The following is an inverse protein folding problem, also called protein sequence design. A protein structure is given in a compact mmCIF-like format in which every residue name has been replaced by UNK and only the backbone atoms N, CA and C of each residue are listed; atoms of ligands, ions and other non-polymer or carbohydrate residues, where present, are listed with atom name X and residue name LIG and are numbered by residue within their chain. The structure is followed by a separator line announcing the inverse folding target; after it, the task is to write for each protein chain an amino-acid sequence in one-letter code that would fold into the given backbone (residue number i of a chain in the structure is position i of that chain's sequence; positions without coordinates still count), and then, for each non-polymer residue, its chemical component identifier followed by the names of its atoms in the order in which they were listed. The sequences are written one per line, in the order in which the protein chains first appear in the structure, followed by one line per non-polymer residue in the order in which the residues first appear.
data_IF_102693484468
#
_entry.id   IF_102693484468
#
_cell.length_a   1.000
_cell.length_b   1.000
_cell.length_c   1.000
_cell.angle_alpha   90.00
_cell.angle_beta   90.00
_cell.angle_gamma   90.00
#
_symmetry.space_group_name_H-M   'P 1'
#
loop_
_entity.id
_entity.type
_entity.pdbx_description
1 polymer ?
#
# COMPACT_ATOMS: atom_id res chain seq x y z
N UNK A 1 -14.64 19.84 29.24
CA UNK A 1 -15.90 19.78 28.82
C UNK A 1 -16.12 18.62 28.18
N UNK A 2 -16.98 17.65 28.34
CA UNK A 2 -17.45 16.75 27.30
C UNK A 2 -18.19 16.77 26.28
N UNK A 3 -17.80 16.89 24.33
CA UNK A 3 -18.61 17.00 23.84
C UNK A 3 -19.98 15.60 23.90
N UNK A 4 -21.33 16.83 23.69
CA UNK A 4 -22.60 15.88 23.66
C UNK A 4 -22.60 15.81 22.76
N UNK A 5 -23.31 14.38 22.11
CA UNK A 5 -23.72 14.23 20.71
C UNK A 5 -24.91 13.38 21.34
N UNK A 6 -26.33 13.29 20.00
CA UNK A 6 -27.44 12.46 20.14
C UNK A 6 -26.85 11.03 19.70
N UNK A 7 -27.20 10.11 20.36
CA UNK A 7 -27.62 8.70 20.24
C UNK A 7 -28.19 9.15 18.32
N UNK A 8 -27.11 8.04 17.47
CA UNK A 8 -28.24 8.07 16.22
C UNK A 8 -29.56 6.81 16.09
N UNK A 9 -29.20 5.92 17.30
CA UNK A 9 -30.46 4.83 17.70
C UNK A 9 -31.79 5.63 18.20
N UNK A 10 -31.51 6.56 19.41
CA UNK A 10 -32.62 6.64 20.27
C UNK A 10 -32.49 8.51 20.94
N UNK A 11 -32.01 9.23 19.91
CA UNK A 11 -32.17 10.72 20.30
C UNK A 11 -31.43 10.92 21.45
N UNK A 12 -31.18 10.00 22.68
CA UNK A 12 -30.67 10.66 23.97
C UNK A 12 -29.42 11.27 23.71
N UNK A 13 -29.07 12.09 24.27
CA UNK A 13 -27.63 12.74 24.29
C UNK A 13 -26.43 12.00 25.11
N UNK A 14 -25.39 12.00 24.62
CA UNK A 14 -24.39 10.55 25.19
C UNK A 14 -23.15 11.61 25.19
N UNK A 15 -22.31 11.09 25.94
CA UNK A 15 -21.09 12.06 25.73
C UNK A 15 -20.12 11.46 24.58
N UNK A 16 -19.54 12.07 23.72
CA UNK A 16 -18.74 11.32 22.24
C UNK A 16 -18.05 10.23 22.72
N UNK A 17 -17.20 9.90 23.70
CA UNK A 17 -16.39 9.66 24.31
C UNK A 17 -17.17 7.54 24.58
N UNK A 18 -18.14 8.11 25.36
CA UNK A 18 -19.06 6.98 25.82
C UNK A 18 -19.35 5.65 24.44
N UNK A 19 -18.45 4.17 24.69
CA UNK A 19 -18.42 3.25 23.94
C UNK A 19 -19.55 2.74 23.35
N UNK A 20 -21.02 3.03 24.77
CA UNK A 20 -22.11 2.28 24.49
C UNK A 20 -23.27 3.31 24.51
N UNK A 21 -24.19 3.81 24.34
CA UNK A 21 -25.82 4.25 24.82
C UNK A 21 -26.04 3.61 26.12
N UNK A 22 -26.07 4.69 26.59
CA UNK A 22 -27.22 4.22 28.13
C UNK A 22 -28.66 3.69 28.09
N UNK A 23 -29.46 5.06 27.31
CA UNK A 23 -30.95 4.50 26.95
C UNK A 23 -30.96 3.53 26.24
N UNK A 24 -30.47 2.53 25.06
CA UNK A 24 -30.87 1.92 24.40
C UNK A 24 -29.90 0.62 23.73
N UNK A 25 -28.75 0.91 24.19
CA UNK A 25 -27.43 -0.32 24.47
C UNK A 25 -26.90 -0.21 23.21
N UNK A 26 -27.28 0.92 22.10
CA UNK A 26 -26.31 0.94 20.57
C UNK A 26 -24.72 1.39 20.83
N UNK A 27 -24.01 0.45 20.04
CA UNK A 27 -22.75 0.83 20.47
C UNK A 27 -22.60 2.08 19.58
N UNK A 28 -21.69 3.07 20.09
CA UNK A 28 -21.19 4.68 19.56
C UNK A 28 -19.86 3.81 18.65
N UNK A 29 -20.13 3.77 17.58
CA UNK A 29 -18.65 3.57 17.01
C UNK A 29 -18.33 4.96 16.21
N UNK A 30 -16.73 5.26 16.35
CA UNK A 30 -17.00 6.24 16.27
C UNK A 30 -16.24 5.95 14.44
N UNK A 31 -16.59 6.86 13.50
CA UNK A 31 -16.84 6.55 11.87
C UNK A 31 -15.51 6.81 11.62
N UNK A 32 -14.27 5.75 11.10
CA UNK A 32 -13.39 5.12 10.34
C UNK A 32 -13.04 6.39 9.43
N UNK A 33 -13.20 7.66 9.56
CA UNK A 33 -12.40 8.78 9.15
C UNK A 33 -11.93 9.62 10.10
N UNK A 34 -12.48 9.28 11.30
CA UNK A 34 -12.00 10.05 12.99
C UNK A 34 -9.97 9.41 13.47
N UNK A 35 -10.06 8.28 12.34
CA UNK A 35 -8.87 6.95 12.62
C UNK A 35 -7.91 7.51 11.43
N UNK A 36 -6.29 8.40 12.13
CA UNK A 36 -5.09 8.90 11.61
C UNK A 36 -4.98 8.09 9.88
N UNK A 37 -4.97 7.41 9.77
CA UNK A 37 -4.59 6.18 8.86
C UNK A 37 -5.72 6.72 7.39
N UNK A 38 -6.83 6.93 7.96
CA UNK A 38 -7.86 7.18 7.11
C UNK A 38 -7.85 8.56 6.64
N UNK A 39 -6.89 9.80 7.46
CA UNK A 39 -6.93 11.00 7.26
C UNK A 39 -5.95 11.21 5.77
N UNK A 40 -4.54 10.51 6.33
CA UNK A 40 -3.50 10.33 5.49
C UNK A 40 -3.67 9.63 3.86
N UNK A 41 -4.53 8.67 4.07
CA UNK A 41 -5.19 8.58 2.65
C UNK A 41 -6.10 9.22 2.14
N UNK A 42 -6.62 10.24 2.79
CA UNK A 42 -7.49 11.68 2.23
C UNK A 42 -6.69 12.29 1.81
N UNK A 43 -5.74 12.95 2.45
CA UNK A 43 -4.29 13.37 1.91
C UNK A 43 -3.70 13.52 0.70
N UNK A 44 -3.32 12.19 0.62
CA UNK A 44 -2.85 11.63 -0.73
C UNK A 44 -3.73 11.75 -1.97
N UNK A 45 -5.02 11.33 -1.11
CA UNK A 45 -5.38 11.54 -2.55
C UNK A 45 -5.71 13.06 -3.50
N UNK A 46 -5.51 13.79 -2.42
CA UNK A 46 -5.98 15.33 -2.54
C UNK A 46 -4.88 15.77 -3.04
N UNK A 47 -3.78 15.22 -3.00
CA UNK A 47 -2.22 15.99 -3.36
C UNK A 47 -1.92 14.99 -4.68
N UNK A 48 -2.68 14.01 -4.95
CA UNK A 48 -2.23 13.32 -6.27
C UNK A 48 -3.42 14.35 -7.43
N UNK A 49 -4.09 14.66 -6.71
CA UNK A 49 -5.48 15.30 -8.10
C UNK A 49 -5.16 17.15 -7.92
N UNK A 50 -4.23 17.71 -7.47
CA UNK A 50 -3.77 18.63 -7.81
C UNK A 50 -2.37 18.75 -8.28
N UNK A 51 -1.66 18.17 -8.51
CA UNK A 51 -0.32 18.02 -9.57
C UNK A 51 -0.54 17.86 -11.04
N UNK A 52 -1.35 18.96 -11.69
CA UNK A 52 -1.73 19.39 -12.11
C UNK A 52 -1.09 20.73 -12.92
N UNK A 53 -0.01 20.95 -13.23
CA UNK A 53 0.92 22.41 -14.14
C UNK A 53 0.21 23.73 -13.70
N UNK A 54 0.96 24.48 -13.32
CA UNK A 54 1.31 25.97 -13.45
C UNK A 54 3.15 26.07 -13.01
N UNK A 55 3.68 26.30 -13.87
CA UNK A 55 3.81 27.12 -15.32
C UNK A 55 4.15 28.97 -14.61
N UNK A 56 5.44 28.31 -14.68
CA UNK A 56 6.44 29.79 -14.28
C UNK A 56 6.29 30.77 -14.89
N UNK A 57 6.32 32.05 -13.97
CA UNK A 57 6.72 33.76 -14.23
C UNK A 57 7.86 33.61 -15.55
N UNK A 58 8.16 34.68 -16.08
CA UNK A 58 7.77 36.26 -16.29
C UNK A 58 8.55 37.17 -17.45
N UNK A 59 7.54 37.84 -18.15
CA UNK A 59 7.95 38.86 -18.96
C UNK A 59 9.33 39.53 -20.00
N UNK A 60 9.35 39.46 -20.96
CA UNK A 60 9.95 41.28 -21.56
C UNK A 60 10.90 41.22 -22.90
N UNK A 61 10.08 41.26 -24.12
CA UNK A 61 10.49 42.24 -24.80
C UNK A 61 11.96 41.98 -25.33
N UNK A 62 11.83 41.79 -26.89
CA UNK A 62 11.79 42.52 -28.36
C UNK A 62 12.64 42.04 -29.05
N UNK A 63 12.09 42.30 -30.68
CA UNK A 63 12.39 42.32 -32.37
C UNK A 63 12.60 41.28 -32.30
N UNK A 64 11.90 40.71 -33.79
CA UNK A 64 12.03 40.99 -35.01
C UNK A 64 12.93 40.23 -35.79
N UNK A 65 12.50 39.77 -37.43
CA UNK A 65 12.46 39.12 -38.63
C UNK A 65 13.21 37.26 -38.35
N UNK A 66 12.46 36.87 -39.03
CA UNK A 66 12.03 36.64 -40.65
C UNK A 66 12.60 35.38 -41.45
N UNK A 67 11.20 34.43 -41.55
CA UNK A 67 11.35 33.85 -43.28
C UNK A 67 11.75 31.83 -42.32
N UNK A 68 9.97 31.88 -42.45
CA UNK A 68 9.53 30.60 -43.42
C UNK A 68 10.02 31.29 -45.02
N UNK A 69 10.28 30.17 -45.71
CA UNK A 69 9.08 28.75 -45.92
C UNK A 69 10.48 27.05 -46.43
N UNK A 70 9.43 26.24 -46.23
CA UNK A 70 9.12 25.20 -47.57
C UNK A 70 8.38 24.52 -47.09
N UNK A 71 7.28 24.34 -46.77
CA UNK A 71 6.84 22.76 -48.01
C UNK A 71 7.14 21.55 -48.38
N UNK A 72 6.22 20.69 -47.51
CA UNK A 72 5.43 19.86 -47.88
C UNK A 72 5.78 18.45 -48.62
N UNK A 73 5.65 17.16 -48.05
CA UNK A 73 5.18 15.53 -48.65
C UNK A 73 4.15 14.39 -47.71
N UNK A 74 3.48 14.59 -48.03
CA UNK A 74 2.61 13.27 -47.73
C UNK A 74 2.93 12.00 -47.70
N UNK A 75 3.31 11.02 -47.01
CA UNK A 75 2.50 9.64 -47.35
C UNK A 75 2.58 8.74 -46.27
N UNK A 76 1.35 7.66 -46.27
CA UNK A 76 0.47 7.31 -45.27
C UNK A 76 2.03 5.89 -44.73
N UNK A 77 1.21 5.76 -43.89
CA UNK A 77 1.48 4.32 -43.36
C UNK A 77 0.87 3.62 -42.09
N UNK A 78 -0.42 2.79 -42.31
CA UNK A 78 -1.57 2.31 -41.04
C UNK A 78 -0.92 0.90 -40.78
N UNK A 79 -0.74 0.91 -39.09
CA UNK A 79 -1.16 -0.76 -38.66
C UNK A 79 -1.36 -0.26 -38.14
N UNK A 80 -2.58 -0.01 -37.08
CA UNK A 80 -3.94 -1.03 -36.06
C UNK A 80 -3.38 -2.47 -35.80
N UNK A 81 -2.98 -2.76 -34.48
CA UNK A 81 -3.95 -4.33 -33.83
C UNK A 81 -3.97 -3.86 -32.09
N UNK A 82 -5.14 -3.48 -31.81
CA UNK A 82 -6.07 -4.75 -31.41
C UNK A 82 -5.84 -4.96 -30.33
N UNK A 83 -6.50 -4.26 -29.15
CA UNK A 83 -6.76 -4.47 -27.68
C UNK A 83 -8.33 -5.03 -27.56
N UNK A 84 -8.34 -6.41 -27.51
CA UNK A 84 -9.43 -6.90 -27.08
C UNK A 84 -9.82 -7.50 -25.14
N UNK A 85 -10.21 -6.25 -24.82
CA UNK A 85 -11.30 -6.71 -24.07
C UNK A 85 -11.77 -8.13 -23.38
N UNK A 86 -11.36 -8.61 -22.51
CA UNK A 86 -12.52 -9.35 -21.74
C UNK A 86 -12.77 -8.75 -20.16
N UNK A 87 -13.98 -8.55 -20.17
CA UNK A 87 -14.08 -7.93 -18.48
C UNK A 87 -15.44 -8.42 -18.30
N UNK A 88 -15.26 -9.72 -17.75
CA UNK A 88 -16.75 -10.33 -16.99
C UNK A 88 -16.18 -11.14 -16.18
N UNK A 89 -16.44 -11.04 -15.15
CA UNK A 89 -17.87 -11.39 -14.34
C UNK A 89 -17.88 -10.91 -13.01
N UNK A 90 -18.69 -10.71 -12.79
CA UNK A 90 -19.08 -10.79 -10.64
C UNK A 90 -19.50 -11.95 -10.12
N UNK A 91 -19.18 -12.51 -8.92
CA UNK A 91 -19.89 -13.33 -8.15
C UNK A 91 -20.82 -14.51 -8.39
N UNK A 92 -19.77 -15.98 -7.79
CA UNK A 92 -20.44 -16.50 -6.63
C UNK A 92 -19.81 -17.12 -5.41
N UNK A 93 -20.38 -16.92 -4.11
CA UNK A 93 -20.15 -17.73 -3.21
C UNK A 93 -20.08 -19.54 -3.16
N UNK A 94 -19.21 -20.14 -2.52
CA UNK A 94 -19.56 -21.35 -1.73
C UNK A 94 -18.66 -22.44 -2.57
N UNK A 95 -17.75 -23.18 -1.72
CA UNK A 95 -17.41 -24.39 -1.71
C UNK A 95 -16.06 -24.68 -0.74
N UNK A 96 -16.20 -24.53 -0.14
CA UNK A 96 -15.08 -25.52 1.37
C UNK A 96 -15.55 -26.59 0.90
N UNK A 97 -14.76 -27.49 0.44
CA UNK A 97 -14.63 -28.79 0.41
C UNK A 97 -13.75 -29.49 0.58
N UNK A 98 -14.03 -29.64 2.18
CA UNK A 98 -12.76 -30.54 2.59
C UNK A 98 -12.89 -31.99 2.10
N UNK A 99 -12.40 -32.62 1.33
CA UNK A 99 -11.69 -33.57 1.68
C UNK A 99 -10.82 -34.17 0.31
N UNK A 100 -9.56 -33.81 0.37
CA UNK A 100 -8.51 -34.95 0.10
C UNK A 100 -7.39 -34.91 1.01
N UNK A 101 -7.07 -36.05 1.52
CA UNK A 101 -5.93 -36.56 2.17
C UNK A 101 -4.90 -37.03 0.71
N UNK A 102 -4.63 -35.73 0.40
CA UNK A 102 -2.88 -36.34 -0.31
C UNK A 102 -2.08 -35.73 0.56
N UNK A 103 -0.76 -36.22 0.86
CA UNK A 103 -0.09 -36.23 1.64
C UNK A 103 0.90 -34.12 0.63
N UNK A 104 0.77 -34.20 0.09
CA UNK A 104 1.06 -32.62 -1.24
C UNK A 104 0.62 -31.79 -0.40
N UNK A 105 1.46 -31.07 -0.59
CA UNK A 105 1.27 -29.36 -0.33
C UNK A 105 0.05 -28.65 -1.38
N UNK A 106 -1.35 -28.15 -0.42
CA UNK A 106 -2.32 -27.41 -1.45
C UNK A 106 -1.36 -26.75 -2.23
N UNK A 107 -2.45 -26.43 -3.90
CA UNK A 107 -1.97 -25.23 -4.56
C UNK A 107 -1.62 -24.43 -4.04
N UNK A 108 -2.38 -23.63 -3.48
CA UNK A 108 -3.06 -22.11 -3.07
C UNK A 108 -1.00 -21.71 -1.88
N UNK A 109 -1.28 -22.77 -1.05
CA UNK A 109 0.33 -22.71 -0.76
C UNK A 109 1.21 -22.45 -1.30
N UNK A 110 1.70 -23.15 -2.43
CA UNK A 110 2.91 -23.30 -2.90
C UNK A 110 2.78 -21.61 -3.79
N UNK A 111 1.61 -21.45 -4.34
CA UNK A 111 1.45 -19.85 -4.73
C UNK A 111 1.60 -18.96 -3.61
N UNK A 112 1.23 -18.96 -2.47
CA UNK A 112 1.65 -18.19 -1.09
C UNK A 112 2.82 -18.10 -1.60
N UNK A 113 3.69 -18.75 -1.10
CA UNK A 113 4.91 -19.11 -1.58
C UNK A 113 6.07 -18.92 -2.12
N UNK A 114 5.26 -18.61 -3.49
CA UNK A 114 5.77 -17.79 -4.77
C UNK A 114 5.81 -16.62 -5.21
N UNK A 115 4.52 -15.46 -4.29
CA UNK A 115 4.10 -14.53 -4.00
C UNK A 115 5.51 -14.17 -2.80
N UNK A 116 5.21 -15.26 -1.99
CA UNK A 116 6.37 -14.46 -0.52
C UNK A 116 7.60 -14.18 -1.42
N UNK A 117 8.34 -15.46 -1.84
CA UNK A 117 9.73 -14.92 -2.56
C UNK A 117 9.67 -13.60 -3.21
N UNK A 118 8.42 -13.67 -4.42
CA UNK A 118 8.71 -12.06 -5.36
C UNK A 118 8.55 -10.71 -4.12
N UNK A 119 7.83 -10.87 -2.98
CA UNK A 119 8.05 -9.67 -2.48
C UNK A 119 9.18 -9.42 -1.60
N UNK A 120 9.90 -10.52 -1.23
CA UNK A 120 11.19 -10.69 -0.42
C UNK A 120 12.04 -9.88 -1.19
N UNK A 121 12.05 -10.34 -2.54
CA UNK A 121 13.13 -10.38 -3.48
C UNK A 121 12.90 -9.09 -3.94
N UNK A 122 11.90 -8.38 -4.35
CA UNK A 122 11.48 -7.40 -5.02
C UNK A 122 11.16 -5.83 -4.50
N UNK A 123 10.54 -6.37 -2.99
CA UNK A 123 10.07 -5.19 -2.27
C UNK A 123 10.58 -5.03 -0.69
N UNK A 124 11.65 -6.34 -0.90
CA UNK A 124 12.89 -6.29 0.46
C UNK A 124 11.78 -6.17 2.28
N UNK A 125 10.27 -6.56 1.74
CA UNK A 125 9.38 -6.54 2.65
C UNK A 125 9.81 -7.43 4.05
N UNK A 126 9.86 -7.02 5.36
CA UNK A 126 9.99 -8.05 6.38
C UNK A 126 8.65 -8.72 6.76
N UNK A 127 9.08 -9.67 7.45
CA UNK A 127 8.52 -11.46 7.60
C UNK A 127 6.84 -10.73 8.39
N UNK A 128 7.26 -10.26 8.97
CA UNK A 128 5.76 -9.48 9.48
C UNK A 128 4.69 -8.84 8.48
N UNK A 129 5.09 -7.72 8.07
CA UNK A 129 4.91 -7.01 6.38
C UNK A 129 4.57 -8.08 5.49
N UNK A 130 5.16 -9.03 5.02
CA UNK A 130 5.18 -10.21 4.13
C UNK A 130 4.28 -10.58 4.42
N UNK A 131 3.55 -11.16 5.96
CA UNK A 131 2.44 -12.13 6.36
C UNK A 131 1.20 -10.84 5.77
N UNK A 132 1.01 -9.95 6.52
CA UNK A 132 0.16 -9.26 6.49
C UNK A 132 -0.10 -8.43 4.86
N UNK A 133 0.62 -8.81 3.62
CA UNK A 133 0.66 -8.13 2.91
C UNK A 133 -0.21 -9.31 1.79
N UNK A 134 0.54 -10.77 2.05
CA UNK A 134 -0.52 -12.26 1.70
C UNK A 134 -2.03 -12.31 2.47
N UNK A 135 -2.18 -11.66 3.54
CA UNK A 135 -3.16 -12.01 4.05
C UNK A 135 -4.37 -10.75 3.78
N UNK A 136 -4.24 -9.84 3.40
CA UNK A 136 -4.55 -8.43 3.21
C UNK A 136 -5.88 -8.43 1.98
N UNK A 137 -6.93 -8.34 2.27
CA UNK A 137 -8.17 -7.47 1.81
C UNK A 137 -8.00 -6.68 0.53
N UNK A 138 -6.52 -6.09 0.72
CA UNK A 138 -6.21 -5.27 -0.71
C UNK A 138 -4.88 -5.71 -1.38
N UNK A 139 -4.14 -6.85 -0.82
CA UNK A 139 -3.18 -7.87 -1.25
C UNK A 139 -3.75 -8.92 -2.20
N UNK A 140 -3.19 -10.05 -1.56
CA UNK A 140 -2.98 -11.30 -1.84
C UNK A 140 -4.48 -12.12 -1.81
N UNK A 141 -5.03 -11.65 -0.90
CA UNK A 141 -5.88 -12.53 0.00
C UNK A 141 -5.53 -13.92 0.27
N UNK A 142 -4.68 -14.81 0.47
CA UNK A 142 -4.52 -15.93 0.91
C UNK A 142 -5.08 -16.35 1.85
N UNK A 143 -5.96 -17.14 2.19
CA UNK A 143 -6.10 -17.47 3.68
C UNK A 143 -4.69 -17.79 4.69
N UNK A 144 -4.87 -17.62 6.12
CA UNK A 144 -3.99 -17.38 6.96
C UNK A 144 -2.80 -18.64 6.87
N UNK A 145 -3.57 -19.50 6.62
CA UNK A 145 -2.60 -20.95 7.03
C UNK A 145 -1.72 -20.68 5.81
N UNK A 146 -2.24 -20.77 4.66
CA UNK A 146 -1.55 -20.24 3.21
C UNK A 146 -0.07 -19.25 3.60
N UNK A 147 -0.69 -18.15 3.93
CA UNK A 147 0.01 -17.13 4.14
C UNK A 147 1.08 -17.68 5.08
N UNK A 148 0.83 -18.57 6.45
CA UNK A 148 1.80 -18.73 7.25
C UNK A 148 2.75 -19.71 6.54
N UNK A 149 2.22 -20.76 5.96
CA UNK A 149 2.93 -21.74 5.28
C UNK A 149 3.92 -21.12 4.30
N UNK A 150 3.94 -19.86 3.55
CA UNK A 150 4.81 -19.45 2.84
C UNK A 150 5.91 -18.38 3.98
N UNK A 151 5.62 -18.36 5.00
CA UNK A 151 6.38 -17.58 5.99
C UNK A 151 7.31 -18.56 6.46
N UNK A 152 7.37 -19.42 6.83
CA UNK A 152 7.58 -20.66 7.37
C UNK A 152 8.59 -21.25 6.41
N UNK A 153 7.79 -20.89 5.14
CA UNK A 153 9.40 -21.93 3.98
C UNK A 153 9.73 -20.69 3.17
N UNK A 154 9.72 -19.81 3.23
CA UNK A 154 10.27 -19.04 2.31
C UNK A 154 11.75 -18.23 2.84
N UNK A 155 12.71 -18.49 1.96
CA UNK A 155 14.13 -18.58 2.04
C UNK A 155 14.32 -17.05 1.69
N UNK A 156 14.24 -16.00 3.00
CA UNK A 156 14.66 -15.03 2.75
C UNK A 156 15.83 -14.23 3.57
N UNK A 157 16.69 -13.52 3.56
CA UNK A 157 17.91 -12.40 4.39
C UNK A 157 16.78 -11.72 4.65
N UNK A 158 16.50 -11.40 6.50
CA UNK A 158 16.13 -10.41 6.53
C UNK A 158 16.19 -9.43 7.02
N UNK A 159 17.64 -9.93 7.55
CA UNK A 159 18.79 -8.91 7.69
C UNK A 159 19.40 -7.58 6.37
N UNK A 160 19.25 -8.67 4.91
CA UNK A 160 19.75 -8.16 3.51
C UNK A 160 18.14 -7.10 3.19
N UNK A 161 17.10 -8.02 3.10
CA UNK A 161 15.46 -6.83 3.43
C UNK A 161 16.10 -5.79 3.82
N UNK A 162 15.94 -5.59 5.34
CA UNK A 162 16.26 -4.34 6.51
C UNK A 162 16.93 -3.13 5.34
N UNK A 163 18.14 -4.01 5.12
CA UNK A 163 19.41 -2.86 5.00
C UNK A 163 18.86 -2.90 3.42
N UNK A 164 18.33 -3.29 2.27
CA UNK A 164 18.17 -2.70 1.18
C UNK A 164 16.75 -1.75 0.98
N UNK A 165 15.80 -1.97 2.41
CA UNK A 165 14.81 -1.26 2.31
C UNK A 165 15.35 0.22 3.37
N UNK A 166 16.09 0.36 3.87
CA UNK A 166 17.24 1.14 4.87
C UNK A 166 17.41 1.96 3.53
N UNK A 167 18.44 1.20 2.54
CA UNK A 167 19.05 2.05 1.18
C UNK A 167 17.90 2.89 0.52
N UNK A 168 16.78 2.23 0.49
CA UNK A 168 15.78 2.76 -0.56
C UNK A 168 15.21 4.09 0.38
N UNK A 169 14.71 4.19 1.62
CA UNK A 169 14.85 5.16 2.08
C UNK A 169 15.75 6.05 2.32
N UNK A 170 17.18 6.05 2.53
CA UNK A 170 18.22 7.18 2.58
C UNK A 170 18.07 7.86 1.03
N UNK A 171 17.65 6.77 -0.12
CA UNK A 171 17.94 7.33 -1.48
C UNK A 171 17.07 8.01 -1.97
N UNK A 172 15.70 7.56 -1.68
CA UNK A 172 14.37 8.15 -2.36
C UNK A 172 13.99 9.04 -1.59
N UNK A 173 13.96 9.11 -0.16
CA UNK A 173 13.90 9.82 0.90
C UNK A 173 14.24 10.74 1.66
N UNK A 174 15.91 10.75 1.45
CA UNK A 174 16.57 11.58 2.20
C UNK A 174 16.64 11.42 3.42
N UNK A 175 16.15 10.10 4.04
CA UNK A 175 16.28 10.47 5.75
C UNK A 175 17.25 10.22 6.40
N UNK A 176 17.64 10.33 7.36
CA UNK A 176 18.34 10.41 8.51
C UNK A 176 18.19 8.52 8.95
N UNK A 177 20.02 8.01 9.15
CA UNK A 177 19.66 7.06 9.57
C UNK A 177 18.39 6.36 11.12
N UNK A 178 18.83 7.57 11.74
CA UNK A 178 17.69 7.69 13.24
C UNK A 178 16.07 7.54 12.77
N UNK A 179 15.92 8.40 11.33
CA UNK A 179 14.35 8.16 10.99
C UNK A 179 14.40 6.85 10.12
N UNK A 180 15.08 5.94 9.38
CA UNK A 180 15.19 5.09 8.77
C UNK A 180 15.11 4.11 9.75
N UNK A 181 15.63 4.02 10.94
CA UNK A 181 15.36 3.12 11.85
C UNK A 181 13.79 2.78 12.55
N UNK A 182 13.52 4.01 12.93
CA UNK A 182 12.32 4.17 13.35
C UNK A 182 11.02 3.50 12.48
N UNK A 183 10.92 4.01 11.46
CA UNK A 183 10.37 3.33 9.90
C UNK A 183 10.72 1.98 9.87
N UNK A 184 11.58 1.55 9.93
CA UNK A 184 11.76 0.16 9.39
C UNK A 184 11.33 -0.77 11.00
N UNK A 185 11.15 -0.12 11.93
CA UNK A 185 10.47 -1.32 13.47
C UNK A 185 9.13 -0.54 13.46
N UNK A 186 8.68 0.64 12.54
CA UNK A 186 7.18 0.87 13.22
C UNK A 186 5.73 -0.08 12.65
N UNK A 187 5.34 -0.10 13.56
CA UNK A 187 4.01 -1.13 13.75
C UNK A 187 3.15 -0.60 12.72
N UNK A 188 3.34 0.44 11.68
CA UNK A 188 2.77 0.91 10.73
C UNK A 188 3.72 1.17 9.50
N UNK A 189 5.21 0.99 9.83
CA UNK A 189 6.19 1.10 8.57
C UNK A 189 6.38 -0.11 7.90
N UNK A 190 7.58 -0.87 8.25
CA UNK A 190 8.09 -1.84 7.69
C UNK A 190 8.06 -3.10 8.73
N UNK A 191 7.71 -2.86 9.75
CA UNK A 191 7.63 -3.81 10.59
C UNK A 191 8.94 -4.97 10.83
N UNK A 192 10.08 -4.60 10.64
CA UNK A 192 11.07 -5.42 10.77
C UNK A 192 11.38 -5.91 12.16
N UNK A 193 12.03 -6.37 12.76
CA UNK A 193 12.79 -6.78 14.40
C UNK A 193 13.64 -5.59 14.63
N UNK A 194 13.80 -5.04 15.93
CA UNK A 194 15.03 -4.23 16.10
C UNK A 194 16.36 -4.78 15.75
N UNK A 195 16.56 -6.18 16.08
CA UNK A 195 17.69 -6.71 15.47
C UNK A 195 17.96 -6.22 14.13
N UNK A 196 16.96 -6.46 13.19
CA UNK A 196 17.03 -6.70 11.81
C UNK A 196 17.72 -4.75 11.16
N UNK A 197 16.25 -4.21 12.03
CA UNK A 197 16.52 -2.59 11.87
C UNK A 197 17.89 -2.24 12.19
N UNK A 198 18.61 -2.89 13.46
CA UNK A 198 20.02 -2.27 13.91
C UNK A 198 20.98 -2.86 12.87
N UNK A 199 20.85 -3.60 11.93
CA UNK A 199 21.88 -4.56 11.08
C UNK A 199 21.75 -3.27 9.52
N UNK A 200 20.44 -2.87 9.61
CA UNK A 200 20.78 -2.09 8.39
C UNK A 200 21.11 -1.03 8.63
N UNK A 201 20.83 -0.04 9.57
CA UNK A 201 21.45 0.84 10.30
C UNK A 201 23.23 0.92 10.50
N UNK A 202 24.01 -0.33 10.70
CA UNK A 202 25.02 -0.29 11.11
C UNK A 202 25.71 -0.50 9.82
N UNK A 203 25.22 -1.01 8.75
CA UNK A 203 25.81 -1.48 7.61
C UNK A 203 25.11 -0.39 6.35
N UNK A 204 24.27 0.39 6.66
CA UNK A 204 23.85 1.66 5.76
C UNK A 204 25.48 2.54 5.59
N UNK A 205 26.00 2.82 4.36
CA UNK A 205 26.87 3.16 3.98
C UNK A 205 25.96 5.53 4.08
N UNK A 206 26.96 6.17 4.31
CA UNK A 206 27.04 7.55 4.20
C UNK A 206 26.66 8.27 3.25
#
# INVERSE_FOLDING_TARGET
MSKMIKCKTCGVDIAKSAKSCPGCGAKNKKPFYTRWWFILIAIFIIIGALGGNKGSNESTTASTNESTPVTTAKDESSSSVDASNDSKDSTDKDSADSDTKTDSVPIEYKSALKKAQTYSDRMYMSKAGLYDQLTSEYGEKFPAEAAQYAIDNVKADWNKNALEKAKTYQKSMSMSKSAIHDQLISEYGEKFTEDEAQYAISNLEE
#
